data_IF_786619508671
#
_entry.id   IF_786619508671
#
_cell.length_a   1.000
_cell.length_b   1.000
_cell.length_c   1.000
_cell.angle_alpha   90.00
_cell.angle_beta   90.00
_cell.angle_gamma   90.00
#
_symmetry.space_group_name_H-M   'P 1'
#
loop_
_entity.id
_entity.type
_entity.pdbx_description
1 polymer ?
#
# COMPACT_ATOMS: atom_id res chain seq x y z
N UNK A 1 -14.35 0.87 4.36
CA UNK A 1 -13.25 1.32 4.79
C UNK A 1 -13.62 1.97 5.59
N UNK A 2 -14.64 3.09 6.05
CA UNK A 2 -14.95 3.58 7.65
C UNK A 2 -14.97 2.78 8.32
N UNK A 3 -15.12 1.21 9.11
CA UNK A 3 -15.26 0.42 9.56
C UNK A 3 -13.63 0.37 10.23
N UNK A 4 -12.91 0.52 9.23
CA UNK A 4 -11.61 0.01 9.78
C UNK A 4 -11.08 1.94 10.63
N UNK A 5 -11.40 2.39 10.25
CA UNK A 5 -10.87 4.54 11.11
C UNK A 5 -11.83 4.32 12.46
N UNK A 6 -12.85 3.49 12.36
CA UNK A 6 -14.43 3.37 13.74
C UNK A 6 -13.58 2.60 14.39
N UNK A 7 -13.11 0.98 14.02
CA UNK A 7 -12.66 0.48 14.95
C UNK A 7 -10.65 0.71 15.38
N UNK A 8 -9.92 1.31 14.86
CA UNK A 8 -8.62 1.90 15.52
C UNK A 8 -9.34 2.78 16.33
N UNK A 9 -10.47 3.80 16.47
CA UNK A 9 -10.54 4.68 17.45
C UNK A 9 -11.17 3.95 18.60
N UNK A 10 -11.86 3.69 18.02
CA UNK A 10 -12.49 2.77 19.75
C UNK A 10 -11.80 1.70 20.51
N UNK A 11 -11.15 0.72 19.64
CA UNK A 11 -9.81 -0.23 20.37
C UNK A 11 -8.54 0.36 20.61
N UNK A 12 -7.99 1.61 19.90
CA UNK A 12 -7.08 1.49 20.41
C UNK A 12 -6.68 3.18 20.77
N UNK A 13 -8.06 3.92 20.42
CA UNK A 13 -7.84 5.46 20.80
C UNK A 13 -7.17 6.07 19.56
N UNK A 14 -6.82 5.94 18.33
CA UNK A 14 -5.92 6.36 17.68
C UNK A 14 -6.82 6.03 16.21
N UNK A 15 -6.76 7.66 15.92
CA UNK A 15 -7.45 7.70 14.55
C UNK A 15 -6.37 7.51 13.78
N UNK A 16 -6.55 6.30 13.12
CA UNK A 16 -5.46 6.42 11.76
C UNK A 16 -6.25 6.39 10.11
N UNK A 17 -5.39 7.65 9.51
CA UNK A 17 -5.60 7.87 8.52
C UNK A 17 -5.55 7.24 7.35
N UNK A 18 -6.39 6.94 6.44
CA UNK A 18 -6.62 6.23 5.06
C UNK A 18 -6.03 7.32 3.98
N UNK A 19 -5.13 7.28 3.65
CA UNK A 19 -3.92 7.51 2.51
C UNK A 19 -4.14 7.13 1.48
N UNK A 20 -4.87 7.90 0.22
CA UNK A 20 -4.88 6.94 -0.88
C UNK A 20 -3.56 6.96 -1.87
N UNK A 21 -2.84 7.50 -1.82
CA UNK A 21 -1.18 7.66 -2.09
C UNK A 21 -0.29 7.38 -1.50
N UNK A 22 0.62 6.37 -1.59
CA UNK A 22 2.14 6.39 -1.09
C UNK A 22 3.29 6.66 -1.81
N UNK A 23 3.93 7.76 -1.18
CA UNK A 23 5.11 7.98 -1.91
C UNK A 23 6.24 7.52 -1.67
N UNK A 24 6.37 6.01 -1.15
CA UNK A 24 7.46 5.38 -0.90
C UNK A 24 7.99 4.08 -2.08
N UNK A 25 8.72 3.26 -1.67
CA UNK A 25 8.85 2.13 -2.73
C UNK A 25 7.72 0.79 -1.76
N UNK A 26 7.43 0.59 -2.58
CA UNK A 26 6.10 -0.73 -1.90
C UNK A 26 6.24 -1.96 -2.76
N UNK A 27 6.82 -3.16 -2.08
CA UNK A 27 6.17 -4.35 -3.45
C UNK A 27 4.96 -4.87 -3.54
N UNK A 28 3.86 -4.17 -3.04
CA UNK A 28 2.76 -4.16 -4.03
C UNK A 28 2.30 -3.04 -4.84
N UNK A 29 3.58 -2.34 -5.42
CA UNK A 29 3.33 -1.29 -6.74
C UNK A 29 2.79 -2.07 -8.04
N UNK A 30 2.99 -3.74 -8.00
CA UNK A 30 2.73 -4.46 -9.13
C UNK A 30 1.58 -5.38 -8.67
N UNK A 31 0.84 -5.35 -7.47
CA UNK A 31 -0.66 -6.04 -7.44
C UNK A 31 -1.56 -5.42 -7.93
N UNK A 32 -1.55 -4.49 -8.49
CA UNK A 32 -2.97 -3.74 -8.64
C UNK A 32 -2.16 -2.31 -9.42
N UNK A 33 -2.89 -2.25 -11.04
CA UNK A 33 -3.08 -1.11 -12.16
C UNK A 33 -4.38 -0.67 -12.74
N UNK A 34 -4.64 0.38 -12.65
CA UNK A 34 -6.08 0.58 -12.78
C UNK A 34 -5.70 1.65 -13.89
N UNK A 35 -4.77 2.59 -14.40
CA UNK A 35 -4.83 3.74 -14.78
C UNK A 35 -5.13 3.08 -16.40
N UNK A 36 -5.52 4.03 -17.29
CA UNK A 36 -5.75 4.00 -18.88
C UNK A 36 -5.04 3.58 -19.83
N UNK A 37 -4.77 3.63 -20.80
CA UNK A 37 -3.89 3.55 -21.51
C UNK A 37 -3.24 4.85 -21.89
N UNK A 38 -3.95 6.29 -22.41
CA UNK A 38 -3.19 7.39 -22.17
C UNK A 38 -1.94 7.70 -21.35
N UNK A 39 -2.35 7.10 -20.05
CA UNK A 39 -1.61 7.31 -19.44
C UNK A 39 -0.69 6.64 -18.77
N UNK A 40 -0.79 5.26 -19.21
CA UNK A 40 0.54 4.55 -19.86
C UNK A 40 1.40 4.63 -20.50
N UNK A 41 0.50 5.36 -21.86
CA UNK A 41 1.72 5.77 -23.08
C UNK A 41 2.30 7.33 -22.38
N UNK A 42 2.02 8.00 -21.87
CA UNK A 42 3.09 9.35 -21.21
C UNK A 42 3.57 8.75 -20.24
N UNK A 43 3.47 7.83 -19.35
CA UNK A 43 4.82 6.89 -18.52
C UNK A 43 5.90 6.99 -19.49
N UNK A 44 5.56 5.51 -20.40
CA UNK A 44 6.01 4.96 -21.73
C UNK A 44 7.24 6.41 -22.34
N UNK A 45 6.53 7.45 -22.69
CA UNK A 45 7.25 8.34 -23.96
C UNK A 45 8.12 9.54 -22.69
N UNK A 46 7.77 9.60 -21.44
CA UNK A 46 8.64 10.02 -20.58
C UNK A 46 9.87 9.27 -19.98
N UNK A 47 10.00 8.31 -19.84
CA UNK A 47 10.66 7.41 -19.19
C UNK A 47 12.16 7.20 -20.03
N UNK A 48 13.11 7.75 -19.92
CA UNK A 48 14.40 7.87 -20.70
C UNK A 48 14.78 6.51 -21.44
N UNK A 49 14.69 5.26 -20.53
CA UNK A 49 15.18 4.13 -21.06
C UNK A 49 13.97 3.34 -21.23
N UNK A 50 13.01 3.38 -20.98
CA UNK A 50 11.86 2.68 -21.41
C UNK A 50 11.97 1.71 -22.79
N UNK A 51 11.46 0.43 -22.57
CA UNK A 51 11.66 -0.50 -23.68
C UNK A 51 13.31 -0.80 -24.28
N UNK A 52 14.13 0.05 -23.77
CA UNK A 52 16.09 -0.54 -24.63
C UNK A 52 16.50 -1.03 -23.22
N UNK A 53 16.45 -0.80 -21.64
CA UNK A 53 16.99 -1.10 -21.17
C UNK A 53 16.11 -2.16 -19.96
N UNK A 54 14.58 -1.64 -19.89
CA UNK A 54 13.83 -1.85 -19.01
C UNK A 54 12.62 -1.70 -19.75
N UNK A 55 11.41 -2.39 -18.79
CA UNK A 55 9.99 -2.38 -19.28
C UNK A 55 9.07 -3.39 -18.64
N UNK A 56 7.99 -2.46 -18.10
CA UNK A 56 7.05 -2.46 -17.38
C UNK A 56 6.19 -3.53 -17.90
N UNK A 57 5.58 -4.39 -17.53
CA UNK A 57 4.50 -5.47 -18.33
C UNK A 57 3.60 -4.74 -17.90
N UNK A 58 2.74 -3.52 -17.96
CA UNK A 58 1.91 -2.95 -17.62
C UNK A 58 0.27 -3.75 -18.49
N UNK A 59 0.29 -4.96 -19.35
CA UNK A 59 -0.80 -5.73 -19.15
C UNK A 59 -0.81 -6.78 -18.62
N UNK A 60 0.32 -7.03 -18.07
CA UNK A 60 0.01 -8.36 -17.50
C UNK A 60 -0.08 -8.23 -15.66
N UNK A 61 0.06 -6.85 -15.70
CA UNK A 61 0.02 -6.01 -14.45
C UNK A 61 -1.58 -6.29 -14.39
N UNK A 62 -2.40 -5.40 -15.17
CA UNK A 62 -3.71 -5.18 -15.31
C UNK A 62 -4.58 -6.56 -15.05
N UNK A 63 -3.90 -7.83 -15.59
CA UNK A 63 -4.78 -9.35 -16.10
C UNK A 63 -4.64 -9.40 -14.59
N UNK A 64 -3.27 -9.77 -13.29
CA UNK A 64 -3.48 -10.45 -12.16
C UNK A 64 -3.66 -8.97 -11.25
N UNK A 65 -4.04 -8.00 -11.64
CA UNK A 65 -4.47 -6.89 -10.78
C UNK A 65 -5.96 -7.58 -9.14
N UNK A 66 -5.21 -7.09 -8.17
CA UNK A 66 -6.47 -7.22 -7.12
C UNK A 66 -6.11 -6.40 -6.29
N UNK A 67 -6.98 -5.81 -5.08
CA UNK A 67 -7.50 -4.85 -4.19
C UNK A 67 -6.41 -5.35 -3.55
N UNK A 68 -5.51 -4.26 -3.09
CA UNK A 68 -4.68 -4.32 -2.31
C UNK A 68 -4.99 -3.26 -0.73
N UNK A 69 -4.12 -3.69 0.64
CA UNK A 69 -4.73 -2.65 1.49
C UNK A 69 -2.83 -3.09 2.42
N UNK A 70 -2.47 -1.64 2.17
CA UNK A 70 -1.10 -1.89 3.27
C UNK A 70 -1.32 -1.47 4.68
N UNK A 71 -1.38 -2.35 5.63
CA UNK A 71 -1.64 -2.05 7.50
C UNK A 71 -0.12 -2.10 7.86
N UNK A 72 0.41 -1.36 8.32
CA UNK A 72 1.64 -1.48 9.00
C UNK A 72 2.01 -0.66 10.05
N UNK A 73 3.02 -0.50 10.77
CA UNK A 73 2.86 -0.29 12.28
C UNK A 73 3.65 1.74 11.75
N UNK A 74 3.36 2.43 13.50
CA UNK A 74 3.55 3.99 12.94
C UNK A 74 5.14 3.66 13.00
N UNK A 75 6.03 4.30 11.99
CA UNK A 75 8.05 3.90 11.88
C UNK A 75 8.57 5.77 11.45
N UNK A 76 9.01 5.78 11.35
CA UNK A 76 10.63 6.59 10.74
C UNK A 76 11.77 5.87 10.28
N UNK A 77 12.28 6.81 9.21
CA UNK A 77 13.55 6.68 8.67
C UNK A 77 13.14 4.90 7.84
N UNK A 78 12.09 4.81 7.44
CA UNK A 78 11.46 3.48 6.07
C UNK A 78 12.66 3.27 5.19
N UNK A 79 13.47 2.02 5.26
CA UNK A 79 14.50 1.52 4.20
C UNK A 79 16.16 2.47 4.60
N UNK A 80 15.89 2.73 5.90
CA UNK A 80 17.24 3.54 6.18
C UNK A 80 18.40 2.82 7.21
N UNK A 81 19.64 2.86 7.62
CA UNK A 81 20.05 1.92 8.53
C UNK A 81 19.30 2.34 10.03
N UNK A 82 19.18 3.25 10.20
CA UNK A 82 18.17 3.65 11.50
C UNK A 82 16.55 3.91 11.69
N UNK A 83 16.36 3.10 10.52
CA UNK A 83 14.79 2.70 11.09
C UNK A 83 14.28 2.15 12.12
N UNK A 84 13.29 2.88 12.71
CA UNK A 84 12.71 2.74 13.92
C UNK A 84 11.38 2.58 13.70
N UNK A 85 10.31 1.85 14.44
CA UNK A 85 9.25 1.72 14.43
C UNK A 85 8.44 1.50 15.92
N UNK A 86 7.11 2.21 16.11
CA UNK A 86 6.78 2.19 17.40
C UNK A 86 6.55 0.58 18.04
N UNK A 87 6.62 0.52 18.91
CA UNK A 87 6.67 -1.15 19.11
C UNK A 87 5.38 -1.67 19.95
N UNK A 88 4.45 -0.03 20.32
CA UNK A 88 2.95 -1.03 20.89
C UNK A 88 2.49 -0.99 19.36
N UNK A 89 2.48 0.01 18.34
CA UNK A 89 1.86 -0.65 17.25
C UNK A 89 2.34 -1.89 16.41
N UNK A 90 3.68 -2.19 16.24
CA UNK A 90 4.41 -3.54 16.24
C UNK A 90 3.83 -4.63 16.65
N UNK A 91 3.71 -4.60 17.75
CA UNK A 91 3.18 -6.36 18.77
C UNK A 91 1.98 -6.11 19.22
N UNK A 92 1.15 -5.15 18.91
CA UNK A 92 0.00 -5.15 19.72
C UNK A 92 -1.40 -4.56 18.77
N UNK A 93 -0.77 -3.28 18.32
CA UNK A 93 -1.79 -2.39 17.22
C UNK A 93 -2.03 -3.09 15.71
N UNK A 94 -1.19 -3.17 15.24
CA UNK A 94 -0.88 -4.06 13.36
C UNK A 94 -1.73 -5.23 13.83
N UNK A 95 -0.90 -6.04 14.32
CA UNK A 95 -1.35 -7.97 14.62
C UNK A 95 -3.56 -7.49 14.70
N UNK A 96 -3.83 -6.85 15.93
CA UNK A 96 -5.71 -6.91 15.72
C UNK A 96 -6.67 -6.12 14.68
N UNK A 97 -5.44 -5.24 13.97
CA UNK A 97 -6.07 -4.32 12.87
C UNK A 97 -5.98 -5.15 11.96
N UNK A 98 -5.07 -6.06 11.83
CA UNK A 98 -4.96 -7.11 10.59
C UNK A 98 -6.47 -7.95 10.47
N UNK A 99 -5.99 -8.49 11.82
CA UNK A 99 -7.52 -9.58 11.85
C UNK A 99 -8.69 -9.01 11.82
N UNK A 100 -8.94 -8.23 12.29
CA UNK A 100 -9.90 -7.08 11.89
C UNK A 100 -10.32 -6.93 10.38
N UNK A 101 -9.42 -6.57 10.10
CA UNK A 101 -9.37 -6.38 8.04
C UNK A 101 -9.98 -7.37 7.73
N UNK A 102 -8.94 -8.35 7.73
CA UNK A 102 -9.31 -10.18 7.56
C UNK A 102 -10.94 -10.13 7.52
N UNK A 103 -11.32 -10.41 8.63
CA UNK A 103 -12.66 -10.54 8.78
C UNK A 103 -13.55 -9.78 8.25
N UNK A 104 -13.22 -8.20 8.19
CA UNK A 104 -14.17 -7.83 7.23
C UNK A 104 -14.51 -7.68 5.60
N UNK A 105 -13.44 -8.55 5.17
CA UNK A 105 -12.81 -8.93 3.93
C UNK A 105 -13.70 -9.96 3.51
N UNK A 106 -13.66 -11.07 4.63
CA UNK A 106 -14.23 -12.57 4.37
C UNK A 106 -15.69 -12.33 4.77
N UNK A 107 -16.42 -11.32 5.05
CA UNK A 107 -18.05 -11.56 5.87
C UNK A 107 -18.66 -11.59 4.60
#
# INVERSE_FOLDING_TARGET
MNNLSEFSKETFGVDYEIENFYTGISDLSYAMFSEDDDTVSYIRNNMLLYGSLYKIPFELIKEISMPVLNIGPWGKDLHKGVERVYAEDVYINTPKYIDFAVKEILK
#
